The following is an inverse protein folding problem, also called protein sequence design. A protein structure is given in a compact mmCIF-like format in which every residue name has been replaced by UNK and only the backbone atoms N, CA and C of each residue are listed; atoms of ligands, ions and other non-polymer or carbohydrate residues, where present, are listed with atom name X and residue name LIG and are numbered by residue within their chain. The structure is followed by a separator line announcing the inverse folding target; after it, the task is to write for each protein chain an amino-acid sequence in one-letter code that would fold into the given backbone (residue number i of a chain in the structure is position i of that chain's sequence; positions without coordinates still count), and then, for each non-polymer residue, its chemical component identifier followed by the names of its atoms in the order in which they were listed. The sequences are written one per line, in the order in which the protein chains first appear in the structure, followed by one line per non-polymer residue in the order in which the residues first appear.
data_IF_790979439605
#
_entry.id   IF_790979439605
#
_cell.length_a   1.000
_cell.length_b   1.000
_cell.length_c   1.000
_cell.angle_alpha   90.00
_cell.angle_beta   90.00
_cell.angle_gamma   90.00
#
_symmetry.space_group_name_H-M   'P 1'
#
loop_
_entity.id
_entity.type
_entity.pdbx_description
1 polymer ?
#
# COMPACT_ATOMS: atom_id res chain seq x y z
N UNK A 1 -10.64 5.50 26.08
CA UNK A 1 -10.02 4.51 27.01
C UNK A 1 -9.27 3.11 26.42
N UNK A 2 -10.07 2.72 25.14
CA UNK A 2 -9.67 0.98 25.08
C UNK A 2 -8.27 1.48 23.93
N UNK A 3 -8.12 2.20 23.28
CA UNK A 3 -7.22 2.44 22.05
C UNK A 3 -6.01 2.51 22.81
N UNK A 4 -5.64 3.09 23.91
CA UNK A 4 -4.41 3.47 24.66
C UNK A 4 -3.71 2.24 25.33
N UNK A 5 -5.05 1.29 25.37
CA UNK A 5 -4.32 -0.39 26.47
C UNK A 5 -2.98 -1.21 25.01
N UNK A 6 -3.27 -1.08 23.85
CA UNK A 6 -2.68 -1.81 23.16
C UNK A 6 -1.55 -1.04 22.64
N UNK A 7 -1.21 0.31 22.83
CA UNK A 7 -0.14 1.15 22.36
C UNK A 7 0.66 0.89 23.46
N UNK A 8 -0.04 1.23 24.97
CA UNK A 8 0.84 1.45 26.02
C UNK A 8 1.64 -0.30 26.58
N UNK A 9 1.04 -1.34 25.64
CA UNK A 9 1.33 -2.76 25.99
C UNK A 9 2.58 -3.07 25.09
N UNK A 10 2.22 -2.06 23.57
CA UNK A 10 3.44 -2.75 22.45
C UNK A 10 4.14 -1.53 22.36
N UNK A 11 4.90 -0.84 23.48
CA UNK A 11 5.33 0.60 22.85
C UNK A 11 5.37 1.36 21.85
N UNK A 12 4.37 0.70 21.12
CA UNK A 12 4.43 1.38 19.88
C UNK A 12 3.92 2.55 19.52
N UNK A 13 4.36 4.28 19.90
CA UNK A 13 4.13 4.71 19.59
C UNK A 13 3.17 5.63 18.17
N UNK A 14 4.01 4.89 17.26
CA UNK A 14 3.51 5.36 15.52
C UNK A 14 1.99 5.71 15.34
N UNK A 15 1.20 5.61 16.45
CA UNK A 15 -0.43 5.29 16.45
C UNK A 15 -0.52 5.22 14.46
N UNK A 16 -0.15 4.41 14.07
CA UNK A 16 -0.66 3.71 12.92
C UNK A 16 -1.59 2.89 13.22
N UNK A 17 -2.81 2.91 12.55
CA UNK A 17 -3.86 1.96 12.78
C UNK A 17 -3.42 0.27 13.12
N UNK A 18 -2.72 0.20 11.88
CA UNK A 18 -2.56 -0.83 10.87
C UNK A 18 -1.53 -2.00 12.19
N UNK A 19 0.02 -1.01 11.97
CA UNK A 19 0.23 -1.54 13.17
C UNK A 19 -0.21 -1.84 14.89
N UNK A 20 -1.20 -1.03 15.50
CA UNK A 20 -2.09 -1.16 16.47
C UNK A 20 -2.69 -2.74 16.19
N UNK A 21 -3.04 -2.52 15.05
CA UNK A 21 -4.11 -3.57 14.87
C UNK A 21 -3.29 -5.30 14.90
N UNK A 22 -2.51 -4.87 14.22
CA UNK A 22 -1.26 -6.25 14.46
C UNK A 22 -0.93 -6.78 15.57
N UNK A 23 -0.47 -5.79 16.43
CA UNK A 23 -0.15 -6.12 17.62
C UNK A 23 -1.21 -6.64 18.47
N UNK A 24 -2.72 -6.34 18.28
CA UNK A 24 -4.04 -6.55 19.02
C UNK A 24 -4.03 -8.22 18.25
N UNK A 25 -3.99 -8.26 16.97
CA UNK A 25 -3.96 -9.90 16.35
C UNK A 25 -2.51 -10.64 16.54
N UNK A 26 -1.67 -10.34 16.36
CA UNK A 26 -0.20 -11.47 17.38
C UNK A 26 -0.09 -11.79 18.86
N UNK A 27 -0.70 -11.29 19.30
CA UNK A 27 -0.92 -11.04 21.11
C UNK A 27 0.25 -11.51 22.27
N UNK A 28 0.66 -12.77 22.62
CA UNK A 28 2.11 -12.88 22.92
C UNK A 28 2.86 -13.38 22.75
N UNK A 29 2.72 -13.11 21.03
CA UNK A 29 4.18 -13.41 20.13
C UNK A 29 5.04 -12.37 20.37
N UNK A 30 4.42 -10.77 20.58
CA UNK A 30 5.56 -10.20 20.06
C UNK A 30 6.28 -9.43 21.27
N UNK A 31 5.62 -10.12 22.68
CA UNK A 31 6.35 -9.72 24.06
C UNK A 31 7.65 -11.56 24.19
N UNK A 32 8.88 -11.24 24.17
CA UNK A 32 10.12 -12.01 24.44
C UNK A 32 9.94 -12.16 25.98
N UNK A 33 9.84 -13.46 26.24
CA UNK A 33 9.75 -13.88 28.03
C UNK A 33 8.57 -14.53 28.58
N UNK A 34 8.41 -14.76 29.34
CA UNK A 34 7.52 -15.52 29.98
C UNK A 34 6.29 -14.82 29.99
N UNK A 35 5.61 -13.50 29.57
CA UNK A 35 4.76 -13.05 30.07
C UNK A 35 3.66 -13.03 28.82
N UNK A 36 2.75 -13.34 29.12
CA UNK A 36 1.42 -13.71 27.64
C UNK A 36 0.38 -12.24 27.81
N UNK A 37 -0.07 -11.76 27.03
CA UNK A 37 -1.00 -10.99 27.11
C UNK A 37 -2.09 -11.76 26.60
N UNK A 38 -3.64 -11.57 27.07
CA UNK A 38 -4.74 -12.04 26.16
C UNK A 38 -5.94 -11.15 26.10
N UNK A 39 -6.54 -10.85 25.75
CA UNK A 39 -7.69 -10.16 25.34
C UNK A 39 -8.89 -10.84 25.25
N UNK A 40 -9.91 -10.85 25.67
CA UNK A 40 -11.04 -11.74 25.57
C UNK A 40 -12.01 -11.05 24.14
N UNK A 41 -12.62 -11.80 23.60
CA UNK A 41 -13.42 -11.32 22.10
C UNK A 41 -14.27 -10.29 22.68
N UNK A 42 -14.79 -9.80 23.63
CA UNK A 42 -15.58 -8.73 23.92
C UNK A 42 -14.77 -7.67 23.82
N UNK A 43 -14.00 -7.27 24.38
CA UNK A 43 -12.27 -6.99 24.78
C UNK A 43 -11.90 -6.71 23.20
N UNK A 44 -11.48 -7.36 22.34
CA UNK A 44 -10.57 -7.43 20.79
C UNK A 44 -11.74 -6.41 19.67
N UNK A 45 -12.98 -6.65 20.25
CA UNK A 45 -13.63 -5.97 19.32
C UNK A 45 -13.87 -4.61 19.58
N UNK A 46 -13.84 -4.22 20.85
CA UNK A 46 -13.94 -2.77 21.18
C UNK A 46 -12.70 -2.30 21.04
N UNK A 47 -11.88 -3.09 20.85
CA UNK A 47 -10.50 -2.41 20.79
C UNK A 47 -10.53 -1.89 19.28
N UNK A 48 -10.83 -3.04 18.38
CA UNK A 48 -11.02 -2.28 16.97
C UNK A 48 -12.01 -2.04 16.02
N UNK A 49 -12.91 -1.73 16.91
CA UNK A 49 -14.20 -0.37 16.71
C UNK A 49 -13.61 0.76 17.30
N UNK A 50 -12.32 0.81 18.78
CA UNK A 50 -11.71 1.99 18.43
C UNK A 50 -10.46 2.49 17.57
N UNK A 51 -10.03 1.96 16.98
CA UNK A 51 -8.55 1.79 16.06
C UNK A 51 -9.37 2.07 15.32
N UNK A 52 -10.70 1.80 14.51
CA UNK A 52 -11.23 2.05 13.51
C UNK A 52 -12.02 3.57 13.19
N UNK A 53 -12.00 4.08 14.32
CA UNK A 53 -12.34 5.52 14.93
C UNK A 53 -11.45 6.36 14.98
N UNK A 54 -10.42 5.72 15.18
CA UNK A 54 -8.97 6.77 15.52
C UNK A 54 -9.07 7.81 14.34
N UNK A 55 -8.80 8.90 14.61
CA UNK A 55 -8.79 10.50 14.05
C UNK A 55 -7.05 11.00 14.23
N UNK A 56 -6.26 11.36 13.23
CA UNK A 56 -5.08 12.10 13.82
C UNK A 56 -5.53 13.47 13.48
N UNK A 57 -5.85 13.74 14.59
CA UNK A 57 -6.10 15.60 14.75
C UNK A 57 -4.58 15.80 14.77
N UNK A 58 -4.74 17.55 14.15
CA UNK A 58 -4.23 18.18 13.91
C UNK A 58 -3.13 19.01 15.09
N UNK A 59 -3.69 18.51 16.62
CA UNK A 59 -3.48 18.77 17.88
C UNK A 59 -2.79 18.03 17.99
N UNK A 60 -2.68 16.75 17.96
CA UNK A 60 -2.22 15.49 17.88
C UNK A 60 -0.58 15.63 17.12
N UNK A 61 -1.06 15.98 16.05
CA UNK A 61 0.65 15.84 15.14
C UNK A 61 1.28 16.95 15.44
N UNK A 62 0.82 18.35 15.81
CA UNK A 62 1.53 19.28 16.23
C UNK A 62 2.32 19.14 17.60
N UNK A 63 1.51 18.24 18.90
CA UNK A 63 2.46 18.02 19.95
C UNK A 63 3.19 17.25 19.92
N UNK A 64 3.09 15.93 18.90
CA UNK A 64 3.84 14.66 18.49
C UNK A 64 5.30 15.92 17.92
N UNK A 65 5.27 16.69 17.14
CA UNK A 65 6.38 17.56 16.52
C UNK A 65 7.01 18.52 17.46
N UNK A 66 6.27 18.92 18.41
CA UNK A 66 6.79 19.64 19.28
C UNK A 66 7.88 18.73 20.28
N UNK A 67 7.20 18.03 20.98
CA UNK A 67 7.98 17.19 21.59
C UNK A 67 9.66 16.19 20.69
N UNK A 68 9.01 16.10 19.34
CA UNK A 68 10.31 15.20 19.19
C UNK A 68 11.60 16.74 18.74
N UNK A 69 11.10 17.83 18.62
CA UNK A 69 11.96 19.29 18.12
C UNK A 69 12.50 19.75 19.71
N UNK A 70 11.98 19.63 20.22
CA UNK A 70 12.47 19.86 22.20
C UNK A 70 13.76 18.83 22.50
N UNK A 71 13.26 17.18 21.80
CA UNK A 71 13.96 16.35 22.29
C UNK A 71 15.34 16.39 21.44
N UNK A 72 15.31 16.92 19.70
CA UNK A 72 16.45 17.05 18.91
C UNK A 72 17.17 18.21 18.84
N UNK A 73 16.42 19.24 19.70
CA UNK A 73 16.99 21.05 19.13
C UNK A 73 17.42 21.21 18.57
N UNK A 74 16.44 20.84 17.61
CA UNK A 74 16.43 21.30 16.06
C UNK A 74 14.76 21.08 15.17
N UNK A 75 14.41 21.52 14.43
CA UNK A 75 13.46 21.31 13.50
C UNK A 75 13.85 19.61 12.98
N UNK A 76 12.68 18.73 13.04
CA UNK A 76 12.82 17.38 13.09
C UNK A 76 13.16 17.35 11.61
N UNK A 77 13.80 16.22 10.49
CA UNK A 77 12.93 15.87 9.39
C UNK A 77 11.84 15.33 9.88
N UNK A 78 11.54 14.69 8.18
CA UNK A 78 10.51 13.68 8.66
C UNK A 78 10.91 12.21 8.38
N UNK A 79 12.24 11.81 8.56
CA UNK A 79 13.39 10.75 8.65
C UNK A 79 13.41 10.33 10.26
N UNK A 80 13.73 11.58 11.00
CA UNK A 80 13.90 11.81 11.87
C UNK A 80 12.63 10.63 13.35
N UNK A 81 11.55 11.42 12.18
CA UNK A 81 10.36 10.57 13.49
C UNK A 81 10.27 9.23 12.71
N UNK A 82 10.89 8.51 11.82
CA UNK A 82 10.73 7.34 11.65
C UNK A 82 11.83 6.36 12.42
N UNK A 83 13.24 7.11 12.28
CA UNK A 83 14.16 6.16 13.27
C UNK A 83 13.98 6.39 14.56
N UNK A 84 13.28 7.49 15.09
CA UNK A 84 12.94 7.78 16.48
C UNK A 84 11.73 7.15 17.16
N UNK A 85 10.74 7.05 16.08
CA UNK A 85 9.41 5.89 16.95
C UNK A 85 8.46 6.50 17.45
N UNK A 86 8.30 8.10 17.41
CA UNK A 86 7.71 8.88 18.05
C UNK A 86 6.19 8.51 17.46
N UNK A 87 5.82 8.64 16.25
CA UNK A 87 5.04 8.68 15.37
C UNK A 87 5.10 8.22 13.90
N UNK A 88 4.50 7.36 13.13
CA UNK A 88 4.36 7.34 11.46
C UNK A 88 4.61 8.74 11.19
N UNK A 89 5.64 8.95 10.00
CA UNK A 89 5.78 10.03 9.65
C UNK A 89 4.52 10.29 8.48
N UNK A 90 4.06 9.10 7.56
CA UNK A 90 2.54 9.00 6.72
C UNK A 90 1.64 9.92 7.24
N UNK A 91 1.26 9.73 8.50
CA UNK A 91 0.49 10.41 9.21
C UNK A 91 0.28 12.09 8.96
N UNK A 92 1.75 12.78 9.09
CA UNK A 92 2.11 14.39 8.54
C UNK A 92 1.39 14.30 7.48
N UNK A 93 2.12 13.90 6.32
CA UNK A 93 1.18 13.45 4.97
C UNK A 93 0.28 13.82 4.27
N UNK A 94 -0.46 12.09 5.19
CA UNK A 94 -1.64 12.19 5.50
C UNK A 94 -2.29 13.36 5.78
N UNK A 95 -2.08 14.32 6.84
CA UNK A 95 -2.83 15.03 7.06
C UNK A 95 -2.78 16.44 6.43
N UNK A 96 -1.55 17.06 5.77
CA UNK A 96 -0.64 17.91 5.32
C UNK A 96 -0.96 18.28 3.71
N UNK A 97 -0.79 16.73 2.77
CA UNK A 97 -0.28 16.57 1.72
C UNK A 97 1.09 16.12 1.06
N UNK A 98 1.57 17.00 2.49
CA UNK A 98 3.53 17.00 2.17
C UNK A 98 4.18 17.29 3.46
N UNK A 99 5.15 16.86 3.66
CA UNK A 99 5.55 17.47 5.09
C UNK A 99 6.12 18.82 5.22
N UNK A 100 6.79 19.54 3.77
CA UNK A 100 6.83 21.23 4.09
C UNK A 100 5.88 21.65 4.11
N UNK A 101 4.33 21.46 3.58
CA UNK A 101 3.30 22.10 4.34
C UNK A 101 2.57 21.70 5.69
N UNK A 102 3.09 20.72 6.51
CA UNK A 102 2.36 19.95 7.65
C UNK A 102 3.92 21.30 8.17
N UNK A 103 5.12 21.36 8.23
CA UNK A 103 6.07 22.65 8.84
C UNK A 103 5.77 23.85 8.71
N UNK A 104 4.81 24.34 7.57
CA UNK A 104 4.26 25.58 7.34
C UNK A 104 3.24 25.77 8.56
N UNK A 105 2.62 24.91 9.22
CA UNK A 105 1.26 24.04 10.05
C UNK A 105 2.28 24.51 11.40
N UNK A 106 2.99 24.06 11.33
CA UNK A 106 3.54 23.89 13.10
C UNK A 106 4.60 25.04 13.47
N UNK A 107 4.96 25.45 12.65
CA UNK A 107 6.58 26.28 12.72
C UNK A 107 5.73 27.74 12.05
N UNK A 108 5.83 28.51 12.91
CA UNK A 108 4.83 30.53 12.99
C UNK A 108 6.07 30.66 11.99
N UNK A 109 7.33 30.79 11.81
CA UNK A 109 8.76 31.30 11.69
C UNK A 109 9.43 30.21 10.26
N UNK A 110 8.58 29.03 9.95
CA UNK A 110 9.30 28.44 8.81
C UNK A 110 9.29 29.12 7.67
N UNK A 111 9.63 29.06 6.86
CA UNK A 111 10.38 30.50 5.80
C UNK A 111 10.87 29.19 5.13
N UNK A 112 10.12 27.66 4.45
CA UNK A 112 11.20 27.14 3.48
C UNK A 112 10.82 27.87 1.92
N UNK A 113 12.23 28.11 1.36
CA UNK A 113 11.75 28.84 -0.06
C UNK A 113 11.78 27.75 -0.90
N UNK A 114 10.70 27.36 -1.31
CA UNK A 114 9.90 26.53 -2.19
C UNK A 114 8.52 27.28 -3.45
N UNK A 115 9.06 27.05 -4.44
CA UNK A 115 7.88 27.64 -5.47
C UNK A 115 6.67 26.86 -5.46
N UNK A 116 5.98 27.16 -6.25
CA UNK A 116 4.56 26.18 -6.51
C UNK A 116 5.13 24.30 -7.48
N UNK A 117 5.86 24.81 -7.81
CA UNK A 117 6.37 23.51 -9.17
C UNK A 117 6.70 22.67 -8.24
N UNK A 118 8.04 23.21 -7.01
CA UNK A 118 8.69 22.69 -6.03
C UNK A 118 7.70 21.26 -4.83
N UNK A 119 6.68 22.34 -4.80
CA UNK A 119 5.74 22.22 -3.62
C UNK A 119 5.48 21.18 -3.86
N UNK A 120 4.59 21.17 -5.63
CA UNK A 120 3.96 20.26 -6.34
C UNK A 120 4.62 18.70 -6.20
N UNK A 121 5.89 18.60 -6.67
CA UNK A 121 6.64 17.71 -6.81
C UNK A 121 6.95 16.99 -5.51
N UNK A 122 7.40 17.52 -4.22
CA UNK A 122 7.09 17.25 -2.96
C UNK A 122 6.10 16.38 -2.82
N UNK A 123 4.79 17.06 -2.98
CA UNK A 123 3.49 16.58 -2.76
C UNK A 123 3.29 15.10 -3.21
N UNK A 124 4.01 15.10 -4.69
CA UNK A 124 3.86 14.15 -5.49
C UNK A 124 4.56 12.87 -5.01
N UNK A 125 5.76 13.18 -4.75
CA UNK A 125 6.41 11.90 -4.08
C UNK A 125 6.09 11.65 -2.45
N UNK A 126 5.38 12.67 -1.75
CA UNK A 126 4.85 12.49 -0.08
C UNK A 126 3.89 11.48 -0.69
N UNK A 127 2.47 11.84 -1.41
CA UNK A 127 1.59 11.18 -1.19
C UNK A 127 1.49 9.16 -2.43
N UNK A 128 3.14 9.47 -3.46
CA UNK A 128 2.54 8.37 -4.50
C UNK A 128 3.93 7.53 -4.09
N UNK A 129 4.53 7.86 -3.41
CA UNK A 129 5.91 7.16 -3.64
C UNK A 129 7.08 7.09 -2.10
N UNK A 130 6.47 7.34 -1.21
CA UNK A 130 7.29 7.63 0.06
C UNK A 130 6.98 6.65 0.81
N UNK A 131 5.68 5.50 0.44
CA UNK A 131 4.99 4.70 1.01
C UNK A 131 6.00 3.73 1.42
N UNK A 132 7.10 3.29 0.08
CA UNK A 132 7.95 2.71 0.69
C UNK A 132 7.43 0.88 -0.07
N UNK A 133 6.13 1.05 -1.20
CA UNK A 133 5.54 -0.29 -1.44
C UNK A 133 5.99 -0.72 -2.53
N UNK A 134 6.97 0.32 -3.44
CA UNK A 134 7.93 -0.50 -4.77
C UNK A 134 8.77 0.47 -4.34
N UNK A 135 10.27 0.26 -4.62
CA UNK A 135 11.84 0.71 -4.75
C UNK A 135 11.85 1.49 -6.23
N UNK A 136 11.46 1.04 -6.83
CA UNK A 136 11.83 1.47 -8.72
C UNK A 136 11.74 3.41 -8.61
N UNK A 137 10.52 3.73 -8.46
CA UNK A 137 10.53 5.38 -8.27
C UNK A 137 11.60 6.05 -7.72
N UNK A 138 11.78 5.25 -6.17
CA UNK A 138 12.55 6.21 -5.25
C UNK A 138 14.24 5.89 -5.66
N UNK A 139 14.73 4.98 -6.07
CA UNK A 139 16.09 5.37 -6.95
C UNK A 139 16.36 5.68 -8.10
N UNK A 140 15.17 5.77 -9.07
CA UNK A 140 15.06 6.90 -10.50
C UNK A 140 15.27 8.25 -9.60
N UNK A 141 14.64 8.45 -9.07
CA UNK A 141 14.62 9.95 -8.59
C UNK A 141 15.92 10.53 -7.86
N UNK A 142 16.57 9.42 -7.14
CA UNK A 142 17.71 9.42 -6.12
C UNK A 142 19.15 9.60 -7.21
N UNK A 143 18.99 8.44 -8.73
CA UNK A 143 19.70 9.05 -9.79
C UNK A 143 19.70 10.20 -10.61
N UNK A 144 18.24 10.83 -10.31
CA UNK A 144 18.12 12.17 -11.18
C UNK A 144 18.94 13.38 -10.34
N UNK A 145 18.76 13.31 -8.62
CA UNK A 145 19.43 14.04 -8.02
C UNK A 145 20.84 13.94 -8.17
N UNK A 146 21.29 12.75 -7.87
CA UNK A 146 23.11 13.12 -7.99
C UNK A 146 23.85 12.70 -9.68
N UNK A 147 23.13 12.23 -10.26
CA UNK A 147 23.67 11.95 -11.77
C UNK A 147 23.19 13.06 -12.58
N UNK A 148 21.75 13.37 -12.77
CA UNK A 148 21.03 14.22 -13.79
C UNK A 148 20.21 13.43 -14.55
N UNK A 149 20.86 11.96 -14.68
CA UNK A 149 20.59 11.38 -15.39
C UNK A 149 20.30 9.85 -15.30
N UNK A 150 19.17 9.00 -16.30
CA UNK A 150 18.97 7.67 -15.58
C UNK A 150 19.71 6.91 -16.13
N UNK A 151 20.24 5.68 -15.65
CA UNK A 151 21.08 4.66 -16.16
C UNK A 151 21.02 3.42 -15.71
N UNK A 152 19.66 2.69 -16.46
CA UNK A 152 19.40 1.68 -16.52
C UNK A 152 20.24 0.55 -15.71
N UNK A 153 21.28 0.14 -16.51
CA UNK A 153 22.46 -0.99 -16.15
C UNK A 153 22.71 -0.81 -14.58
N UNK A 154 23.33 0.81 -14.35
CA UNK A 154 23.79 0.80 -12.96
C UNK A 154 22.08 0.73 -11.92
N UNK A 155 21.25 1.16 -12.22
CA UNK A 155 20.03 0.75 -11.45
C UNK A 155 19.58 -0.96 -11.36
N UNK A 156 19.93 -1.63 -12.10
CA UNK A 156 19.95 -2.93 -12.70
C UNK A 156 20.94 -3.94 -11.43
N UNK A 157 21.97 -3.34 -11.16
CA UNK A 157 22.77 -3.95 -10.80
C UNK A 157 23.07 -3.45 -9.30
N UNK A 158 22.52 -2.07 -9.35
CA UNK A 158 22.56 -1.78 -7.56
C UNK A 158 21.29 -2.74 -6.97
N UNK A 159 20.07 -2.55 -8.12
CA UNK A 159 18.73 -3.09 -7.45
C UNK A 159 19.15 -4.93 -6.85
N UNK A 160 19.96 -5.71 -7.59
CA UNK A 160 20.54 -6.86 -7.56
C UNK A 160 21.51 -7.24 -6.67
N UNK A 161 22.29 -5.80 -6.13
CA UNK A 161 23.53 -6.27 -5.22
C UNK A 161 22.83 -6.00 -3.84
N UNK A 162 22.28 -4.59 -4.11
CA UNK A 162 21.90 -4.39 -2.39
C UNK A 162 20.07 -4.85 -1.79
N UNK A 163 19.65 -5.13 -2.71
CA UNK A 163 17.97 -5.84 -2.63
C UNK A 163 17.67 -7.56 -3.35
N UNK A 164 18.47 -8.08 -3.72
CA UNK A 164 18.52 -9.05 -4.61
C UNK A 164 17.25 -9.13 -5.29
N UNK A 165 16.89 -7.68 -5.76
CA UNK A 165 15.79 -7.58 -6.64
C UNK A 165 16.15 -7.25 -8.38
N UNK A 166 14.99 -8.00 -9.45
CA UNK A 166 15.39 -8.01 -10.55
C UNK A 166 14.47 -6.76 -10.77
N UNK A 167 15.06 -5.82 -12.14
CA UNK A 167 14.36 -4.94 -12.73
C UNK A 167 14.25 -5.33 -14.08
N UNK A 168 12.67 -5.71 -14.23
CA UNK A 168 12.40 -5.58 -15.93
C UNK A 168 12.26 -4.71 -16.48
N UNK A 169 11.86 -4.61 -17.84
CA UNK A 169 12.05 -3.54 -18.75
C UNK A 169 10.66 -3.14 -18.27
N UNK A 170 9.83 -3.97 -18.65
CA UNK A 170 8.14 -3.61 -18.02
C UNK A 170 8.63 -1.98 -16.43
N UNK A 171 8.57 -3.35 -15.74
CA UNK A 171 8.94 -2.56 -14.44
C UNK A 171 9.83 -0.88 -14.53
N UNK A 172 10.48 -0.98 -15.06
CA UNK A 172 11.45 0.31 -15.50
C UNK A 172 10.55 1.24 -16.24
N UNK A 173 9.65 0.88 -17.18
CA UNK A 173 8.74 1.71 -18.12
C UNK A 173 7.81 2.09 -16.90
N UNK A 174 7.45 0.90 -16.15
CA UNK A 174 5.84 1.52 -14.97
C UNK A 174 6.85 2.22 -14.42
N UNK A 175 8.00 2.64 -14.06
CA UNK A 175 8.58 3.45 -12.58
C UNK A 175 8.62 4.81 -13.67
N UNK A 176 9.07 4.71 -14.56
CA UNK A 176 9.35 6.32 -15.70
C UNK A 176 8.05 6.50 -16.03
N UNK A 177 6.94 5.79 -16.41
CA UNK A 177 5.64 6.64 -16.66
C UNK A 177 4.94 6.93 -15.40
N UNK A 178 4.68 6.32 -13.95
CA UNK A 178 4.59 6.63 -12.93
C UNK A 178 5.39 8.24 -12.59
N UNK A 179 6.86 8.45 -13.01
CA UNK A 179 7.47 9.62 -12.71
C UNK A 179 7.20 10.72 -13.58
N UNK A 180 6.75 10.59 -14.47
CA UNK A 180 5.74 11.42 -15.72
C UNK A 180 4.54 11.47 -15.44
N UNK A 181 3.98 10.88 -14.32
CA UNK A 181 2.35 11.19 -14.33
C UNK A 181 1.75 10.66 -14.95
N UNK A 182 1.85 9.70 -16.32
CA UNK A 182 0.95 9.01 -17.04
C UNK A 182 -0.08 8.11 -16.78
N UNK A 183 0.72 7.18 -15.51
CA UNK A 183 -0.06 6.27 -14.60
C UNK A 183 -1.21 6.58 -14.28
N UNK A 184 -1.65 8.23 -13.61
CA UNK A 184 -2.59 8.20 -13.04
C UNK A 184 -3.65 8.49 -13.94
N UNK A 185 -4.91 8.42 -13.59
CA UNK A 185 -6.22 8.12 -14.81
C UNK A 185 -7.22 8.98 -14.20
N UNK A 186 -6.97 9.21 -12.67
CA UNK A 186 -8.83 10.25 -12.65
C UNK A 186 -8.45 12.09 -13.50
N UNK A 187 -9.51 12.01 -13.81
CA UNK A 187 -9.60 13.57 -14.06
C UNK A 187 -9.10 14.59 -13.44
N UNK A 188 -8.88 14.38 -12.22
CA UNK A 188 -8.62 15.32 -10.62
C UNK A 188 -7.24 15.08 -10.89
N UNK A 189 -6.58 14.04 -10.89
CA UNK A 189 -4.81 13.70 -10.83
C UNK A 189 -4.07 13.82 -12.02
N UNK A 190 -4.95 13.48 -13.61
CA UNK A 190 -4.29 14.02 -14.66
C UNK A 190 -4.05 15.33 -14.69
N UNK A 191 -4.97 16.48 -14.25
CA UNK A 191 -4.70 17.99 -14.30
C UNK A 191 -4.31 18.32 -13.20
N UNK A 192 -3.49 17.77 -12.23
CA UNK A 192 -2.55 18.15 -11.08
C UNK A 192 -1.36 18.00 -11.45
N UNK A 193 -1.11 16.64 -12.00
CA UNK A 193 0.11 16.04 -12.79
C UNK A 193 0.44 16.43 -14.13
N UNK A 194 -0.43 17.15 -14.52
CA UNK A 194 -0.25 17.66 -16.37
C UNK A 194 1.27 18.55 -16.17
N UNK A 195 1.31 19.02 -15.22
CA UNK A 195 2.53 20.04 -15.41
C UNK A 195 3.64 19.49 -14.37
N UNK A 196 3.56 18.25 -14.64
CA UNK A 196 5.17 17.43 -12.95
C UNK A 196 6.44 17.35 -14.31
N UNK A 197 7.19 18.24 -13.67
CA UNK A 197 8.46 18.57 -14.39
C UNK A 197 9.60 17.44 -13.77
N UNK A 198 9.40 16.60 -13.88
CA UNK A 198 10.56 15.34 -12.86
C UNK A 198 11.77 15.33 -14.10
N UNK A 199 11.27 14.48 -15.11
CA UNK A 199 11.96 13.77 -16.37
C UNK A 199 11.60 14.14 -17.66
N UNK A 200 12.85 14.23 -18.64
CA UNK A 200 12.32 14.41 -19.82
C UNK A 200 13.49 13.08 -20.52
N UNK A 201 13.11 12.69 -21.56
CA UNK A 201 13.40 12.12 -22.90
C UNK A 201 14.07 12.70 -23.64
N UNK A 202 15.38 12.52 -23.75
CA UNK A 202 16.24 13.16 -24.56
C UNK A 202 16.09 12.50 -26.05
N UNK A 203 17.23 13.55 -27.21
CA UNK A 203 16.79 12.50 -28.76
C UNK A 203 17.24 11.17 -28.99
N UNK A 204 18.06 10.72 -27.86
CA UNK A 204 19.13 9.68 -27.88
C UNK A 204 17.82 8.62 -26.94
N UNK A 205 16.46 8.86 -26.34
CA UNK A 205 15.93 7.72 -25.50
C UNK A 205 16.72 7.66 -24.26
N UNK A 206 17.27 8.31 -24.29
CA UNK A 206 17.53 8.25 -22.50
C UNK A 206 17.01 9.54 -21.92
N UNK A 207 16.97 9.01 -20.51
CA UNK A 207 15.61 9.44 -19.63
C UNK A 207 16.75 10.92 -18.43
N UNK A 208 16.60 11.84 -18.55
CA UNK A 208 17.36 12.99 -17.72
C UNK A 208 16.77 13.72 -17.05
N UNK A 209 17.07 14.54 -15.97
CA UNK A 209 16.37 15.38 -15.01
C UNK A 209 15.73 16.85 -15.61
N UNK A 210 14.42 17.23 -15.48
CA UNK A 210 14.02 18.52 -15.89
C UNK A 210 15.29 19.07 -15.61
N UNK A 211 15.00 21.18 -16.32
CA UNK A 211 15.74 21.81 -16.01
C UNK A 211 15.05 22.71 -14.73
N UNK A 212 13.61 22.67 -14.23
CA UNK A 212 13.30 23.14 -13.25
C UNK A 212 13.50 22.54 -12.18
N UNK A 213 13.45 21.14 -12.16
CA UNK A 213 14.01 20.04 -11.04
C UNK A 213 15.52 20.32 -10.66
N UNK A 214 16.28 20.55 -11.62
CA UNK A 214 17.88 21.00 -11.56
C UNK A 214 17.89 22.45 -11.06
N UNK A 215 17.07 23.52 -11.17
CA UNK A 215 17.13 24.60 -10.44
C UNK A 215 16.56 24.64 -9.22
N UNK A 216 15.95 23.69 -8.72
CA UNK A 216 14.98 23.38 -7.18
C UNK A 216 16.29 22.60 -6.56
N UNK A 217 17.09 22.02 -7.36
CA UNK A 217 18.17 20.87 -6.29
C UNK A 217 19.07 21.73 -5.99
N UNK A 218 19.59 23.11 -6.84
CA UNK A 218 20.30 24.04 -6.31
C UNK A 218 20.00 24.91 -4.98
N UNK A 219 18.84 24.70 -4.61
CA UNK A 219 18.16 25.47 -3.42
C UNK A 219 18.48 24.41 -1.89
N UNK A 220 18.85 24.34 -0.98
CA UNK A 220 19.02 23.47 0.25
C UNK A 220 17.71 23.28 0.48
N UNK A 221 16.71 23.80 0.77
CA UNK A 221 15.18 23.71 1.40
C UNK A 221 14.60 22.28 0.36
N UNK A 222 14.64 22.73 -0.89
CA UNK A 222 13.96 21.56 -1.58
C UNK A 222 14.65 20.10 -1.81
N UNK A 223 16.36 20.30 -1.91
CA UNK A 223 17.05 18.91 -2.07
C UNK A 223 16.97 17.84 -1.23
N UNK A 224 17.12 18.91 0.54
CA UNK A 224 17.36 18.23 1.70
C UNK A 224 15.50 17.43 2.33
N UNK A 225 14.22 17.95 1.76
CA UNK A 225 12.87 17.51 1.69
C UNK A 225 13.34 16.26 0.80
N UNK A 226 13.24 16.69 -0.78
CA UNK A 226 13.38 15.75 -1.62
C UNK A 226 14.30 14.30 -1.44
N UNK A 227 15.44 14.61 -0.81
CA UNK A 227 16.59 13.36 -0.02
C UNK A 227 15.13 12.71 1.08
N UNK A 228 15.31 13.88 1.58
CA UNK A 228 14.24 12.83 3.21
C UNK A 228 13.61 12.00 2.55
N UNK A 229 12.27 12.60 1.80
CA UNK A 229 11.57 11.77 1.45
C UNK A 229 11.83 10.82 0.73
N UNK A 230 12.78 10.39 -0.04
CA UNK A 230 13.35 9.51 -0.88
C UNK A 230 14.25 8.05 0.21
N UNK A 231 15.08 8.83 1.32
CA UNK A 231 15.33 8.37 2.36
C UNK A 231 14.38 7.22 3.30
N UNK A 232 13.22 8.17 3.71
CA UNK A 232 12.33 7.89 4.11
C UNK A 232 11.67 6.02 3.51
N UNK A 233 11.23 6.62 2.19
CA UNK A 233 10.69 5.46 1.39
C UNK A 233 11.85 4.39 1.49
N UNK A 234 13.10 4.52 1.70
CA UNK A 234 13.89 3.55 1.21
C UNK A 234 13.93 2.56 2.16
N UNK A 235 14.06 3.60 3.81
CA UNK A 235 14.03 3.06 4.87
C UNK A 235 12.86 1.92 4.96
N UNK A 236 11.46 2.48 5.00
CA UNK A 236 10.19 1.72 4.94
C UNK A 236 10.42 0.16 4.05
N UNK A 237 10.49 0.44 2.77
CA UNK A 237 10.79 0.05 1.57
C UNK A 237 11.93 -1.73 2.33
N UNK A 238 12.67 -1.63 2.89
CA UNK A 238 14.19 -2.30 3.63
C UNK A 238 13.25 -3.01 4.86
N UNK A 239 12.93 -2.28 5.73
CA UNK A 239 12.09 -2.71 6.88
C UNK A 239 11.13 -3.45 7.08
N UNK A 240 10.19 -3.18 5.91
CA UNK A 240 8.62 -3.54 5.69
C UNK A 240 8.35 -4.47 4.96
N UNK A 241 8.52 -4.38 3.37
CA UNK A 241 8.53 -4.80 2.33
C UNK A 241 9.15 -5.48 1.87
N UNK A 242 10.67 -5.55 1.20
CA UNK A 242 11.62 -6.07 1.41
C UNK A 242 11.53 -7.77 1.80
N UNK A 243 11.78 -8.10 3.52
CA UNK A 243 11.95 -9.18 4.16
C UNK A 243 10.92 -10.70 3.44
N UNK A 244 9.62 -10.37 2.88
CA UNK A 244 8.42 -10.92 2.68
C UNK A 244 7.94 -11.10 1.14
N UNK A 245 8.97 -10.14 0.46
CA UNK A 245 8.92 -9.93 -1.31
C UNK A 245 8.31 -10.92 -1.73
N UNK A 246 7.52 -11.37 -2.70
CA UNK A 246 7.60 -12.25 -4.07
C UNK A 246 7.95 -11.53 -5.31
N UNK A 247 7.90 -12.45 -6.17
CA UNK A 247 8.69 -12.47 -7.80
C UNK A 247 8.05 -10.89 -8.03
N UNK A 248 6.83 -10.45 -7.73
CA UNK A 248 5.89 -9.33 -8.41
C UNK A 248 5.96 -8.43 -7.75
N UNK A 249 6.73 -8.34 -6.90
CA UNK A 249 6.77 -7.11 -5.73
C UNK A 249 6.04 -7.02 -4.55
N UNK A 250 5.42 -7.78 -4.44
CA UNK A 250 4.16 -7.92 -3.42
C UNK A 250 4.53 -8.72 -2.04
N UNK A 251 4.52 -8.10 -0.62
CA UNK A 251 4.92 -8.56 0.07
C UNK A 251 4.17 -9.14 1.19
N UNK A 252 4.25 -10.54 1.72
CA UNK A 252 3.01 -10.87 2.18
C UNK A 252 2.63 -10.57 3.19
N UNK A 253 1.31 -10.36 4.21
CA UNK A 253 0.46 -9.50 4.97
C UNK A 253 1.23 -8.20 5.12
N UNK A 254 1.22 -7.64 3.85
CA UNK A 254 1.29 -6.14 3.72
C UNK A 254 0.08 -5.84 3.75
N UNK A 255 -0.12 -4.62 3.82
CA UNK A 255 -1.46 -3.98 3.53
C UNK A 255 -1.18 -2.97 1.94
N UNK A 256 -1.88 -3.25 0.95
CA UNK A 256 -2.30 -2.81 -0.39
C UNK A 256 -3.42 -1.92 -0.90
N UNK A 257 -3.63 -0.49 -1.38
CA UNK A 257 -4.65 -0.69 -2.67
C UNK A 257 -4.26 -0.76 -3.51
N UNK A 258 -5.84 -0.72 -3.98
CA UNK A 258 -5.75 -1.16 -5.60
C UNK A 258 -5.39 -0.60 -6.01
N UNK A 259 -4.86 1.23 -5.96
CA UNK A 259 -3.82 1.52 -6.38
C UNK A 259 -2.33 1.54 -6.78
N UNK A 260 -2.13 0.57 -5.28
CA UNK A 260 -0.58 -0.21 -5.08
C UNK A 260 -0.50 -1.30 -6.05
N UNK A 261 -1.59 -2.39 -5.70
CA UNK A 261 -1.51 -3.32 -6.62
C UNK A 261 -1.67 -2.74 -8.57
N UNK A 262 -2.32 -2.07 -8.73
CA UNK A 262 -2.38 -1.35 -10.32
C UNK A 262 -0.59 -1.03 -10.84
N UNK A 263 -0.01 -0.24 -9.67
CA UNK A 263 1.64 -0.10 -10.26
C UNK A 263 2.49 -1.04 -9.90
N UNK A 264 2.38 -1.62 -8.53
CA UNK A 264 3.15 -2.82 -8.67
C UNK A 264 3.12 -3.91 -9.80
N UNK A 265 1.96 -4.02 -10.29
CA UNK A 265 1.76 -5.05 -11.33
C UNK A 265 1.69 -4.43 -12.56
N UNK A 266 2.59 -3.60 -12.84
CA UNK A 266 2.79 -2.51 -14.16
C UNK A 266 1.74 -2.36 -14.65
N UNK A 267 0.67 -2.17 -14.41
CA UNK A 267 -0.12 -1.81 -15.17
C UNK A 267 -0.29 -0.13 -15.68
N UNK A 268 -0.56 -0.09 -17.24
CA UNK A 268 -0.59 0.94 -17.68
C UNK A 268 -0.78 2.44 -17.05
N UNK A 269 -1.89 1.75 -16.63
CA UNK A 269 -2.93 3.65 -16.05
C UNK A 269 -3.85 2.40 -14.84
N UNK A 270 -3.89 3.30 -13.62
CA UNK A 270 -4.55 3.11 -12.31
C UNK A 270 -6.10 2.55 -12.56
N UNK A 271 -5.92 1.46 -12.65
CA UNK A 271 -7.57 1.34 -12.59
C UNK A 271 -8.49 0.77 -11.26
N UNK A 272 -7.83 1.39 -10.27
CA UNK A 272 -8.55 0.79 -9.32
C UNK A 272 -9.98 1.08 -8.65
N UNK A 273 -10.45 1.98 -9.70
CA UNK A 273 -11.88 1.93 -10.05
C UNK A 273 -12.71 1.01 -10.33
N UNK A 274 -11.97 0.13 -11.38
CA UNK A 274 -12.60 -0.63 -12.33
C UNK A 274 -12.36 -2.27 -12.06
N UNK A 275 -11.44 -2.18 -10.72
CA UNK A 275 -11.47 -3.67 -10.44
C UNK A 275 -12.81 -4.02 -9.89
N UNK A 276 -12.79 -3.79 -8.78
CA UNK A 276 -14.14 -4.06 -7.80
C UNK A 276 -13.41 -5.11 -6.91
N UNK A 277 -14.25 -6.38 -7.18
CA UNK A 277 -13.80 -7.65 -6.62
C UNK A 277 -12.86 -8.69 -7.00
N UNK A 278 -12.52 -8.35 -8.67
CA UNK A 278 -11.11 -8.64 -9.18
C UNK A 278 -10.89 -8.15 -10.45
N UNK A 279 -9.77 -8.31 -11.45
CA UNK A 279 -10.00 -8.11 -12.87
C UNK A 279 -8.25 -9.23 -13.08
N UNK A 280 -9.27 -9.66 -14.62
CA UNK A 280 -8.14 -10.60 -15.19
C UNK A 280 -7.40 -9.76 -16.21
N UNK A 281 -6.05 -9.15 -15.92
CA UNK A 281 -5.20 -8.68 -16.81
C UNK A 281 -3.69 -8.30 -16.99
N UNK A 282 -3.52 -8.56 -18.36
CA UNK A 282 -1.73 -8.84 -18.03
C UNK A 282 -1.28 -10.09 -17.59
N UNK A 283 -1.96 -11.07 -17.73
CA UNK A 283 -1.40 -12.16 -17.13
C UNK A 283 -1.52 -12.44 -15.67
N UNK A 284 -2.44 -11.45 -14.90
CA UNK A 284 -2.50 -11.01 -13.33
C UNK A 284 -4.60 -11.43 -13.44
N UNK A 285 -4.23 -11.62 -12.30
CA UNK A 285 -6.00 -11.61 -11.04
C UNK A 285 -5.20 -11.00 -9.92
N UNK A 286 -5.17 -10.20 -9.65
CA UNK A 286 -5.89 -9.58 -8.34
C UNK A 286 -7.32 -9.79 -7.65
N UNK A 287 -7.67 -10.55 -6.59
CA UNK A 287 -8.67 -10.89 -6.08
C UNK A 287 -8.47 -9.85 -4.93
N UNK A 288 -9.77 -8.90 -4.97
CA UNK A 288 -10.44 -8.10 -3.55
C UNK A 288 -11.35 -8.23 -2.66
N UNK A 289 -10.95 -8.87 -1.33
CA UNK A 289 -12.09 -9.52 -0.38
C UNK A 289 -12.07 -8.66 0.96
N UNK A 290 -13.44 -8.20 0.99
CA UNK A 290 -13.84 -7.99 2.57
C UNK A 290 -14.99 -8.87 3.13
N UNK A 291 -14.28 -9.09 3.88
CA UNK A 291 -14.94 -10.38 4.68
C UNK A 291 -16.09 -10.22 5.32
N UNK A 292 -16.33 -9.54 6.25
CA UNK A 292 -17.63 -8.65 7.22
C UNK A 292 -18.35 -7.48 6.12
N UNK A 293 -19.40 -8.41 5.58
CA UNK A 293 -20.25 -7.02 4.27
C UNK A 293 -21.07 -6.69 5.41
N UNK A 294 -21.35 -5.29 5.06
CA UNK A 294 -22.43 -4.32 5.71
C UNK A 294 -23.68 -4.70 5.32
N UNK A 295 -24.98 -5.00 6.45
CA UNK A 295 -25.79 -5.67 6.08
C UNK A 295 -26.92 -4.80 4.79
N UNK A 296 -26.35 -3.35 4.68
CA UNK A 296 -27.25 -2.85 3.48
C UNK A 296 -26.75 -3.07 2.04
N UNK A 297 -26.05 -4.09 1.52
CA UNK A 297 -25.44 -4.19 0.52
C UNK A 297 -26.76 -5.21 -0.40
N UNK A 298 -26.75 -5.11 -1.70
CA UNK A 298 -27.45 -5.60 -2.04
C UNK A 298 -27.36 -7.15 -2.51
N UNK A 299 -28.33 -7.89 -2.37
CA UNK A 299 -28.36 -9.62 -1.68
C UNK A 299 -27.34 -10.34 -2.96
N UNK A 300 -27.50 -10.25 -4.26
CA UNK A 300 -26.54 -10.39 -5.19
C UNK A 300 -24.99 -10.22 -5.03
N UNK A 301 -24.90 -9.67 -4.45
CA UNK A 301 -23.29 -8.78 -3.67
C UNK A 301 -22.64 -9.50 -2.24
N UNK A 302 -23.70 -10.16 -1.75
CA UNK A 302 -23.42 -11.12 -0.15
C UNK A 302 -23.10 -12.55 -0.58
N UNK A 303 -22.09 -12.68 -1.09
CA UNK A 303 -21.34 -13.25 -1.62
C UNK A 303 -20.33 -14.43 -0.21
N UNK A 304 -20.73 -15.81 0.10
CA UNK A 304 -20.08 -16.26 0.83
C UNK A 304 -18.71 -16.47 0.62
N UNK A 305 -17.32 -15.79 0.64
CA UNK A 305 -16.80 -15.81 0.71
C UNK A 305 -15.85 -16.12 2.07
N UNK A 306 -15.20 -17.28 2.83
CA UNK A 306 -14.17 -17.63 3.64
C UNK A 306 -12.89 -18.22 3.65
N UNK A 307 -12.46 -18.57 5.01
CA UNK A 307 -11.46 -19.29 4.86
C UNK A 307 -11.93 -20.62 5.17
N UNK A 308 -11.50 -21.45 4.55
CA UNK A 308 -12.23 -23.28 4.86
C UNK A 308 -10.86 -23.46 5.81
N UNK A 309 -9.80 -23.30 5.34
CA UNK A 309 -8.78 -23.28 6.46
C UNK A 309 -7.72 -22.60 6.52
N UNK A 310 -6.58 -22.97 7.20
CA UNK A 310 -5.31 -21.77 6.58
C UNK A 310 -4.91 -21.95 5.58
N UNK A 311 -4.81 -22.84 5.11
CA UNK A 311 -4.41 -23.19 3.18
C UNK A 311 -5.38 -23.13 2.30
N UNK A 312 -6.74 -23.07 2.75
CA UNK A 312 -7.92 -23.17 1.61
C UNK A 312 -8.92 -21.66 1.04
N UNK A 313 -9.11 -21.34 0.54
CA UNK A 313 -10.08 -19.77 0.80
C UNK A 313 -11.17 -19.73 -0.14
N UNK A 314 -12.43 -19.97 -0.02
CA UNK A 314 -13.82 -20.41 -0.86
C UNK A 314 -13.86 -18.82 -0.74
N UNK A 315 -13.88 -18.65 -2.68
CA UNK A 315 -14.08 -17.08 -3.45
C UNK A 315 -15.31 -17.53 -4.20
N UNK A 316 -15.99 -16.42 -4.15
CA UNK A 316 -17.00 -16.77 -5.44
C UNK A 316 -16.66 -15.57 -6.18
N UNK A 317 -17.27 -15.81 -7.49
CA UNK A 317 -16.88 -14.46 -8.71
C UNK A 317 -17.59 -13.08 -8.69
N UNK A 318 -18.07 -12.25 -9.17
CA UNK A 318 -19.34 -11.67 -9.45
C UNK A 318 -20.49 -12.44 -10.09
N UNK A 319 -21.70 -11.77 -9.57
CA UNK A 319 -22.94 -12.29 -10.22
C UNK A 319 -22.98 -12.32 -11.71
N UNK A 320 -23.93 -13.14 -12.76
CA UNK A 320 -23.86 -13.20 -13.83
C UNK A 320 -22.58 -14.07 -14.56
N UNK A 321 -21.78 -14.86 -13.73
CA UNK A 321 -20.55 -15.24 -14.14
C UNK A 321 -20.87 -17.02 -14.02
N UNK A 322 -20.86 -17.76 -14.97
CA UNK A 322 -21.27 -18.99 -15.24
C UNK A 322 -19.96 -19.47 -15.65
N UNK A 323 -19.85 -21.41 -15.46
CA UNK A 323 -18.71 -21.91 -16.27
C UNK A 323 -18.77 -21.82 -17.68
N UNK A 324 -19.16 -21.18 -18.41
CA UNK A 324 -18.90 -21.01 -19.74
C UNK A 324 -18.19 -19.44 -20.32
N UNK A 325 -18.56 -18.65 -19.22
CA UNK A 325 -17.75 -17.38 -18.80
C UNK A 325 -16.13 -17.47 -19.14
N UNK A 326 -15.98 -16.10 -20.37
CA UNK A 326 -14.35 -16.14 -20.16
C UNK A 326 -13.33 -16.25 -19.41
N UNK A 327 -13.65 -15.26 -18.02
CA UNK A 327 -13.16 -15.16 -16.89
C UNK A 327 -12.70 -16.64 -16.13
N UNK A 328 -14.00 -17.44 -16.40
CA UNK A 328 -14.06 -18.60 -15.64
C UNK A 328 -12.97 -20.17 -16.00
N UNK A 329 -13.66 -19.65 -17.34
CA UNK A 329 -12.28 -20.38 -18.31
C UNK A 329 -10.64 -20.19 -18.01
N UNK A 330 -10.37 -18.60 -18.16
CA UNK A 330 -9.18 -18.65 -17.48
C UNK A 330 -8.91 -18.86 -15.99
N UNK A 331 -9.71 -18.48 -15.44
CA UNK A 331 -9.18 -19.15 -13.79
C UNK A 331 -9.09 -20.38 -13.89
N UNK A 332 -9.74 -21.37 -14.33
CA UNK A 332 -9.60 -22.67 -14.72
C UNK A 332 -8.67 -22.92 -15.19
N UNK A 333 -8.38 -22.88 -16.30
CA UNK A 333 -7.24 -22.56 -17.16
C UNK A 333 -5.71 -21.98 -16.38
N UNK A 334 -5.47 -21.67 -15.57
CA UNK A 334 -4.51 -20.61 -14.85
C UNK A 334 -3.34 -21.12 -14.24
N UNK A 335 -3.47 -23.08 -14.45
CA UNK A 335 -1.99 -23.30 -14.12
C UNK A 335 -1.22 -23.55 -15.35
N UNK A 336 -2.23 -23.87 -16.55
CA UNK A 336 -1.81 -23.93 -17.89
C UNK A 336 -0.55 -22.24 -18.44
N UNK A 337 -1.70 -21.67 -18.26
CA UNK A 337 -1.64 -20.21 -18.92
C UNK A 337 -0.73 -19.35 -18.31
N UNK A 338 -0.23 -19.79 -16.85
CA UNK A 338 0.86 -19.09 -16.08
C UNK A 338 -0.31 -18.06 -15.33
N UNK A 339 -1.51 -18.04 -15.67
CA UNK A 339 -2.08 -17.20 -14.75
C UNK A 339 -1.48 -16.60 -13.16
N UNK A 340 -1.27 -15.51 -12.72
CA UNK A 340 -1.28 -15.44 -11.64
C UNK A 340 -2.10 -14.43 -10.77
N UNK A 341 -2.86 -15.48 -9.83
CA UNK A 341 -3.82 -14.95 -9.10
C UNK A 341 -3.38 -14.99 -7.77
N UNK A 342 -3.91 -13.63 -7.14
CA UNK A 342 -3.34 -13.33 -6.29
C UNK A 342 -4.35 -12.81 -4.57
N UNK A 343 -4.64 -12.97 -4.16
CA UNK A 343 -5.59 -12.72 -3.00
C UNK A 343 -5.21 -11.43 -1.97
N UNK A 344 -6.14 -11.10 -2.09
CA UNK A 344 -6.51 -9.57 -0.96
C UNK A 344 -7.49 -9.44 -0.09
N UNK A 345 -7.33 -9.24 1.30
CA UNK A 345 -7.87 -9.76 2.15
C UNK A 345 -8.35 -8.60 3.33
N UNK A 346 -9.56 -7.94 3.61
CA UNK A 346 -9.68 -6.90 4.82
C UNK A 346 -10.98 -7.58 5.37
N UNK A 347 -10.82 -7.48 7.12
CA UNK A 347 -12.10 -7.79 7.72
C UNK A 347 -13.58 -6.88 7.10
N UNK A 348 -13.09 -5.63 6.94
CA UNK A 348 -14.31 -4.85 7.18
C UNK A 348 -14.19 -3.47 6.18
N UNK A 349 -15.35 -2.53 5.93
CA UNK A 349 -14.35 -0.95 5.25
C UNK A 349 -13.83 -0.53 6.44
N UNK A 350 -13.90 -0.75 7.89
CA UNK A 350 -13.82 0.35 8.73
C UNK A 350 -11.93 0.54 9.04
N UNK A 351 -11.76 -0.66 8.46
CA UNK A 351 -9.93 -0.40 8.15
C UNK A 351 -10.05 0.05 7.11
N UNK A 352 -10.22 0.93 6.10
CA UNK A 352 -10.10 1.74 5.19
C UNK A 352 -9.73 0.84 3.56
N UNK A 353 -9.30 1.73 2.73
CA UNK A 353 -8.90 1.40 1.38
C UNK A 353 -7.83 0.17 1.11
N UNK A 354 -7.33 -0.47 2.22
CA UNK A 354 -5.96 -1.28 2.07
C UNK A 354 -6.26 -2.60 2.48
N UNK A 355 -5.73 -3.58 1.67
CA UNK A 355 -6.40 -5.01 1.94
C UNK A 355 -4.73 -5.88 2.19
N UNK A 356 -4.87 -6.61 3.32
CA UNK A 356 -3.67 -7.42 3.14
C UNK A 356 -3.92 -8.49 2.03
N UNK A 357 -1.92 -8.51 1.82
CA UNK A 357 -2.07 -9.46 0.80
C UNK A 357 -1.54 -10.88 1.23
N UNK A 358 -2.43 -12.00 1.04
CA UNK A 358 -2.33 -12.83 1.68
C UNK A 358 -1.62 -14.30 0.60
N UNK A 359 -0.94 -13.95 -0.35
CA UNK A 359 -0.32 -14.63 -1.52
C UNK A 359 -1.05 -14.77 -2.51
N UNK A 360 0.06 -15.72 -3.41
CA UNK A 360 -0.40 -16.31 -4.32
C UNK A 360 -1.70 -17.16 -4.43
N UNK A 361 -2.55 -17.71 -5.33
CA UNK A 361 -3.49 -18.98 -4.47
C UNK A 361 -3.50 -19.96 -6.34
N UNK A 362 -3.96 -21.02 -5.81
CA UNK A 362 -4.35 -21.98 -7.06
C UNK A 362 -5.93 -22.40 -7.06
N UNK A 363 -6.87 -22.59 -8.09
CA UNK A 363 -7.83 -23.07 -8.49
C UNK A 363 -7.76 -24.54 -8.16
N UNK A 364 -8.37 -25.24 -7.29
CA UNK A 364 -8.30 -26.54 -7.00
C UNK A 364 -9.37 -27.08 -6.93
N UNK A 365 -10.66 -26.77 -6.95
CA UNK A 365 -11.93 -27.12 -7.48
C UNK A 365 -13.13 -25.94 -7.59
N UNK A 366 -14.05 -26.19 -8.39
CA UNK A 366 -14.67 -24.92 -8.58
C UNK A 366 -16.09 -25.81 -8.75
N UNK A 367 -17.33 -25.08 -8.93
CA UNK A 367 -18.67 -25.25 -9.30
C UNK A 367 -19.32 -24.05 -9.53
N UNK A 368 -20.46 -24.31 -10.35
CA UNK A 368 -21.30 -23.39 -10.61
C UNK A 368 -22.62 -23.07 -9.81
N UNK A 369 -22.88 -22.10 -9.21
CA UNK A 369 -24.08 -22.22 -7.91
C UNK A 369 -24.99 -20.92 -8.60
N UNK A 370 -26.35 -20.90 -7.69
CA UNK A 370 -27.22 -19.75 -8.08
C UNK A 370 -26.94 -18.80 -7.19
N UNK A 371 -27.28 -17.13 -7.26
CA UNK A 371 -27.40 -16.58 -6.51
C UNK A 371 -28.64 -15.93 -7.05
N UNK A 372 -29.23 -15.21 -5.83
CA UNK A 372 -30.85 -14.63 -6.12
C UNK A 372 -30.42 -13.20 -6.09
N UNK A 373 -30.83 -12.51 -7.04
CA UNK A 373 -30.93 -10.45 -6.64
C UNK A 373 -32.46 -9.76 -5.63
N UNK A 374 -32.48 -9.07 -5.65
CA UNK A 374 -33.53 -8.61 -4.19
C UNK A 374 -34.95 -8.62 -5.10
N UNK A 375 -35.10 -9.16 -6.83
CA UNK A 375 -36.07 -9.44 -7.03
C UNK A 375 -36.61 -11.12 -7.33
N UNK A 376 -35.83 -11.67 -6.82
CA UNK A 376 -36.00 -13.32 -6.49
C UNK A 376 -35.45 -13.87 -8.34
N UNK A 377 -34.48 -13.32 -8.96
CA UNK A 377 -34.50 -13.86 -10.33
C UNK A 377 -33.00 -14.83 -9.69
N UNK A 378 -32.69 -15.94 -10.15
CA UNK A 378 -31.50 -16.77 -9.83
C UNK A 378 -30.52 -15.79 -10.98
N UNK A 379 -29.50 -15.71 -10.69
CA UNK A 379 -27.92 -15.34 -11.44
C UNK A 379 -26.77 -16.51 -11.43
N UNK A 380 -26.05 -16.71 -12.20
CA UNK A 380 -25.25 -17.35 -12.00
C UNK A 380 -23.82 -17.02 -11.48
N UNK A 381 -23.31 -17.92 -10.52
CA UNK A 381 -22.15 -17.35 -10.18
C UNK A 381 -21.44 -18.64 -10.02
N UNK A 382 -19.86 -18.39 -9.89
CA UNK A 382 -18.90 -19.57 -9.60
C UNK A 382 -18.02 -19.39 -8.37
N UNK A 383 -18.27 -20.55 -7.40
CA UNK A 383 -17.57 -20.85 -6.27
C UNK A 383 -16.01 -21.44 -6.89
N UNK A 384 -14.62 -20.64 -6.10
CA UNK A 384 -13.61 -21.54 -6.39
C UNK A 384 -13.08 -21.97 -5.06
N UNK A 385 -12.30 -22.95 -4.96
CA UNK A 385 -11.65 -23.24 -3.69
C UNK A 385 -9.96 -22.99 -3.91
N UNK A 386 -9.54 -21.98 -3.52
CA UNK A 386 -8.46 -21.71 -3.79
C UNK A 386 -7.58 -22.04 -2.95
N UNK A 387 -6.50 -22.22 -3.15
CA UNK A 387 -5.73 -23.00 -2.49
C UNK A 387 -3.88 -22.20 -2.25
N UNK A 388 -3.67 -21.35 -1.20
CA UNK A 388 -3.00 -20.28 -0.92
C UNK A 388 -1.62 -21.53 -0.88
N UNK A 389 -0.44 -20.19 -1.77
CA UNK A 389 0.76 -21.03 -1.63
C UNK A 389 1.78 -21.02 -0.54
N UNK A 390 1.33 -20.24 0.10
CA UNK A 390 1.95 -19.99 1.69
C UNK A 390 0.44 -20.66 2.81
N UNK A 391 0.52 -20.74 3.51
CA UNK A 391 0.00 -21.22 4.54
C UNK A 391 0.00 -20.14 5.59
N UNK A 392 -1.53 -19.20 5.85
CA UNK A 392 -1.91 -18.22 6.65
C UNK A 392 -0.98 -18.56 8.11
N UNK A 393 -0.24 -17.44 8.41
CA UNK A 393 -0.09 -17.36 9.65
C UNK A 393 -1.62 -17.69 10.79
N UNK A 394 -1.09 -18.45 11.80
CA UNK A 394 -2.29 -18.41 13.01
C UNK A 394 -3.09 -17.03 13.39
N UNK A 395 -2.18 -16.16 13.49
CA UNK A 395 -2.43 -15.45 14.37
C UNK A 395 -3.21 -14.78 13.08
N UNK A 396 -2.98 -14.15 11.75
CA UNK A 396 -3.87 -13.38 10.62
C UNK A 396 -4.82 -14.41 10.61
N UNK A 397 -4.82 -16.02 10.20
CA UNK A 397 -5.96 -16.95 9.97
C UNK A 397 -7.00 -15.87 11.50
N UNK A 398 -6.99 -16.60 12.60
CA UNK A 398 -7.70 -16.26 14.23
C UNK A 398 -7.84 -14.53 14.10
N UNK A 399 -7.62 -13.87 12.94
CA UNK A 399 -8.28 -12.93 13.02
C UNK A 399 -9.09 -12.27 12.21
N UNK A 400 -9.00 -13.38 11.39
CA UNK A 400 -10.15 -13.72 10.05
C UNK A 400 -11.69 -13.90 10.38
N UNK A 401 -11.03 -15.55 11.15
CA UNK A 401 -11.60 -16.60 11.44
C UNK A 401 -12.43 -16.16 12.91
N UNK A 402 -12.08 -15.63 13.91
CA UNK A 402 -12.68 -15.73 14.99
C UNK A 402 -13.33 -13.93 15.21
N UNK A 403 -14.65 -14.39 15.60
CA UNK A 403 -15.84 -13.20 15.54
C UNK A 403 -15.69 -12.44 16.83
#
# INVERSE_FOLDING_TARGET
MPLMIPIALSGDRTYNKDTIRRYVMEGARVIPGSSSIHFDEISKKRIYEAIDKLSTPKKMLIEKYTLLKERLGKVPSIVDFYVQGEVDPLLFIQYAGSYPKFLQMAEKNCALNLSDKEHMTLEFVSQNIVNGKRIYELLLLRQLMQDGRIDKEKLTEYLQREYCVKLSDQSYESAISVLQGHFFNTQTEKKKYEKLDILVMNNTGAFSRMLSLYSGIKKSDFLDQLNDLIELGVKRYTDLYLPLQDELGLSLYQKYSRKDVCRILNWEQDESSTIYGYKIKYNTCPIFVTYEKKDDIASSTKYEDEFINNQVFSWMTRSRVSADSIESRKLIASSDSGLKILLFVKKSDGEGTDFYYMGRVHPIAWEQKEIYNDKGIALPIMNFRLKLEHSVREDIYQYFVCT
#
